data_IF_154511972855
#
_entry.id   IF_154511972855
#
_cell.length_a   1.000
_cell.length_b   1.000
_cell.length_c   1.000
_cell.angle_alpha   90.00
_cell.angle_beta   90.00
_cell.angle_gamma   90.00
#
_symmetry.space_group_name_H-M   'P 1'
#
loop_
_entity.id
_entity.type
_entity.pdbx_description
1 polymer ?
#
# COMPACT_ATOMS: atom_id res chain seq x y z
N UNK A 1 2.90 -33.93 -15.85
CA UNK A 1 3.56 -32.67 -15.17
C UNK A 1 2.91 -31.68 -15.86
N UNK A 2 2.16 -30.61 -15.26
CA UNK A 2 1.53 -30.09 -15.67
C UNK A 2 2.77 -28.25 -15.67
N UNK A 3 2.80 -28.49 -17.19
CA UNK A 3 4.04 -27.57 -17.80
C UNK A 3 3.55 -25.75 -17.33
N UNK A 4 4.32 -25.36 -16.72
CA UNK A 4 4.26 -23.72 -16.23
C UNK A 4 4.31 -22.62 -17.74
N UNK A 5 3.32 -22.21 -17.53
CA UNK A 5 2.97 -21.05 -18.79
C UNK A 5 3.32 -19.79 -18.01
N UNK A 6 4.38 -19.52 -19.20
CA UNK A 6 5.39 -18.15 -18.44
C UNK A 6 4.97 -17.36 -19.85
N UNK A 7 4.90 -15.79 -18.86
CA UNK A 7 4.48 -15.00 -19.91
C UNK A 7 5.23 -13.48 -19.86
N UNK A 8 6.32 -12.96 -20.81
CA UNK A 8 7.56 -11.92 -21.02
C UNK A 8 6.55 -10.57 -20.36
N UNK A 9 7.52 -9.91 -19.44
CA UNK A 9 6.85 -8.57 -18.85
C UNK A 9 7.71 -7.64 -19.37
N UNK A 10 7.43 -6.99 -20.26
CA UNK A 10 8.02 -5.55 -20.74
C UNK A 10 8.54 -4.63 -19.50
N UNK A 11 9.62 -3.86 -19.43
CA UNK A 11 9.81 -2.61 -18.49
C UNK A 11 8.80 -1.84 -18.60
N UNK A 12 8.37 -1.16 -17.15
CA UNK A 12 7.73 -0.02 -17.73
C UNK A 12 7.29 0.21 -16.05
N UNK A 13 6.10 1.42 -15.75
CA UNK A 13 5.76 1.74 -14.44
C UNK A 13 4.81 0.94 -13.80
N UNK A 14 5.09 0.97 -12.45
CA UNK A 14 4.11 0.41 -11.55
C UNK A 14 3.69 1.30 -10.36
N UNK A 15 1.97 1.32 -10.59
CA UNK A 15 1.63 2.11 -8.87
C UNK A 15 1.04 1.42 -8.25
N UNK A 16 1.67 1.44 -6.77
CA UNK A 16 1.17 1.16 -5.53
C UNK A 16 0.81 2.06 -4.52
N UNK A 17 0.25 1.26 -3.07
CA UNK A 17 -0.21 2.37 -2.28
C UNK A 17 -1.13 2.57 -2.16
N UNK A 18 -1.78 4.02 -1.38
CA UNK A 18 -2.81 4.41 -1.31
C UNK A 18 -2.46 5.63 -0.79
N UNK A 19 -3.45 6.66 -1.42
CA UNK A 19 -3.61 8.55 -0.53
C UNK A 19 -4.38 8.01 0.43
N UNK A 20 -5.12 7.19 0.68
CA UNK A 20 -5.63 7.22 1.91
C UNK A 20 -5.32 6.96 3.47
N UNK A 21 -5.51 7.92 3.86
CA UNK A 21 -4.48 8.15 5.26
C UNK A 21 -5.82 7.84 6.37
N UNK A 22 -7.20 7.34 6.05
CA UNK A 22 -7.97 7.29 7.31
C UNK A 22 -7.65 5.81 7.71
N UNK A 23 -7.89 6.05 9.43
CA UNK A 23 -7.96 5.20 9.99
C UNK A 23 -8.58 3.84 10.56
N UNK A 24 -9.44 3.72 9.94
CA UNK A 24 -10.97 2.90 9.27
C UNK A 24 -10.63 1.78 8.29
N UNK A 25 -10.31 2.86 7.03
CA UNK A 25 -9.50 2.00 5.86
C UNK A 25 -8.25 1.53 5.49
N UNK A 26 -7.48 1.83 6.20
CA UNK A 26 -5.91 1.32 6.86
C UNK A 26 -5.20 2.29 5.83
N UNK A 27 -4.05 2.28 6.09
CA UNK A 27 -2.87 3.09 5.36
C UNK A 27 -1.96 2.16 4.91
N UNK A 28 -1.74 1.27 3.22
CA UNK A 28 -0.82 0.93 2.45
C UNK A 28 0.20 1.79 2.72
N UNK A 29 0.66 2.63 3.18
CA UNK A 29 1.94 3.61 3.06
C UNK A 29 1.57 4.94 2.03
N UNK A 30 2.52 5.43 1.48
CA UNK A 30 2.50 6.31 0.29
C UNK A 30 1.80 5.83 -0.83
N UNK A 31 1.14 6.86 -1.47
CA UNK A 31 1.15 6.12 -3.37
C UNK A 31 2.17 6.43 -3.79
N UNK A 32 2.81 5.66 -4.91
CA UNK A 32 3.94 5.63 -5.34
C UNK A 32 4.25 5.26 -6.75
N UNK A 33 5.06 5.86 -8.09
CA UNK A 33 4.43 5.08 -9.15
C UNK A 33 6.54 5.00 -9.04
N UNK A 34 6.82 4.32 -10.04
CA UNK A 34 8.20 3.95 -10.01
C UNK A 34 8.29 2.81 -11.68
N UNK A 35 9.81 3.06 -12.13
CA UNK A 35 9.41 2.16 -13.09
C UNK A 35 10.65 0.60 -12.72
N UNK A 36 9.85 -0.63 -13.47
CA UNK A 36 10.73 -1.97 -13.43
C UNK A 36 11.83 -1.50 -14.68
N UNK A 37 12.76 -1.64 -14.49
CA UNK A 37 13.60 -1.23 -16.02
C UNK A 37 14.29 -2.24 -16.29
N UNK A 38 14.38 -3.28 -15.64
CA UNK A 38 14.54 -4.92 -16.00
C UNK A 38 13.27 -5.93 -16.84
N UNK A 39 13.32 -6.46 -17.99
CA UNK A 39 12.23 -7.07 -17.96
C UNK A 39 12.24 -8.67 -17.37
N UNK A 40 10.95 -9.18 -16.93
CA UNK A 40 11.33 -10.87 -16.18
C UNK A 40 9.87 -11.37 -16.81
N UNK A 41 10.09 -12.94 -16.80
CA UNK A 41 9.07 -13.74 -17.10
C UNK A 41 8.22 -14.24 -15.95
N UNK A 42 7.03 -14.17 -15.90
CA UNK A 42 6.40 -14.20 -14.96
C UNK A 42 5.00 -15.43 -15.06
N UNK A 43 4.65 -16.41 -13.91
CA UNK A 43 4.10 -17.62 -14.31
C UNK A 43 2.41 -16.89 -14.82
N UNK A 44 1.74 -16.93 -15.76
CA UNK A 44 0.40 -16.46 -16.13
C UNK A 44 -0.63 -17.22 -15.03
N UNK A 45 -0.63 -18.53 -14.39
CA UNK A 45 -1.24 -18.81 -13.34
C UNK A 45 -0.85 -18.63 -12.45
N UNK A 46 -1.99 -18.85 -11.01
CA UNK A 46 -0.70 -19.57 -10.07
C UNK A 46 -0.46 -21.06 -10.30
N UNK A 47 0.73 -21.07 -9.48
CA UNK A 47 1.28 -21.78 -9.96
C UNK A 47 1.28 -22.93 -8.56
N UNK A 48 0.57 -24.17 -8.40
CA UNK A 48 0.29 -24.98 -7.07
C UNK A 48 1.84 -25.15 -6.63
N UNK A 49 1.06 -25.62 -5.11
CA UNK A 49 2.24 -25.29 -3.67
C UNK A 49 3.69 -26.33 -3.80
N UNK A 50 2.62 -28.20 -4.34
CA UNK A 50 4.09 -28.53 -4.74
C UNK A 50 4.90 -28.19 -5.82
N UNK A 51 4.23 -28.04 -6.99
CA UNK A 51 5.31 -27.70 -8.14
C UNK A 51 6.05 -26.42 -7.80
N UNK A 52 5.44 -25.49 -6.98
CA UNK A 52 6.32 -24.38 -6.87
C UNK A 52 7.08 -24.72 -5.85
N UNK A 53 7.61 -25.80 -5.00
CA UNK A 53 8.33 -25.81 -4.40
C UNK A 53 9.08 -26.27 -5.06
N UNK A 54 9.38 -27.19 -5.91
CA UNK A 54 10.08 -27.99 -7.08
C UNK A 54 10.58 -27.09 -7.50
N UNK A 55 10.44 -26.22 -8.34
CA UNK A 55 11.06 -25.36 -9.26
C UNK A 55 12.06 -24.38 -8.28
N UNK A 56 11.58 -23.79 -6.92
CA UNK A 56 11.87 -23.18 -6.28
C UNK A 56 12.96 -23.62 -5.58
N UNK A 57 13.47 -24.72 -5.71
CA UNK A 57 14.60 -26.08 -5.53
C UNK A 57 15.65 -25.96 -6.04
N UNK A 58 15.12 -25.68 -7.33
CA UNK A 58 16.34 -25.68 -8.78
C UNK A 58 16.99 -24.24 -8.96
N UNK A 59 16.51 -23.41 -7.91
CA UNK A 59 17.09 -21.88 -8.25
C UNK A 59 17.11 -21.27 -9.33
N UNK A 60 15.53 -21.52 -10.41
CA UNK A 60 15.08 -21.38 -11.82
C UNK A 60 14.32 -20.33 -11.28
N UNK A 61 13.72 -19.84 -10.44
CA UNK A 61 12.95 -18.93 -10.32
C UNK A 61 12.38 -18.40 -8.93
N UNK A 62 11.88 -17.22 -8.51
CA UNK A 62 11.28 -17.19 -7.34
C UNK A 62 9.87 -16.27 -7.31
N UNK A 63 9.71 -16.66 -5.81
CA UNK A 63 8.52 -16.19 -5.55
C UNK A 63 7.91 -14.49 -6.41
N UNK A 64 7.04 -14.08 -7.00
CA UNK A 64 6.79 -12.77 -7.23
C UNK A 64 6.65 -12.00 -6.31
N UNK A 65 7.27 -10.60 -6.34
CA UNK A 65 7.13 -9.39 -5.10
C UNK A 65 5.36 -8.94 -6.01
N UNK A 66 4.90 -8.32 -4.78
CA UNK A 66 3.92 -7.40 -5.04
C UNK A 66 4.08 -6.30 -6.06
N UNK A 67 4.82 -5.91 -6.36
CA UNK A 67 5.63 -5.18 -7.56
C UNK A 67 5.99 -5.81 -8.66
N UNK A 68 5.98 -6.86 -9.18
CA UNK A 68 6.11 -7.57 -10.00
C UNK A 68 4.89 -7.95 -11.03
N UNK A 69 3.94 -8.89 -9.86
CA UNK A 69 2.48 -8.57 -9.53
C UNK A 69 1.44 -7.58 -10.29
N UNK A 70 1.65 -6.82 -9.59
CA UNK A 70 1.18 -5.17 -10.33
C UNK A 70 1.52 -4.65 -11.50
N UNK A 71 2.33 -4.53 -12.01
CA UNK A 71 3.29 -4.56 -13.37
C UNK A 71 2.98 -5.51 -14.02
N UNK A 72 2.54 -6.60 -13.93
CA UNK A 72 2.20 -7.77 -14.38
C UNK A 72 0.44 -8.01 -14.58
N UNK A 73 -0.25 -7.69 -13.64
CA UNK A 73 -1.55 -7.14 -13.85
C UNK A 73 -2.14 -6.25 -14.59
N UNK A 74 -1.03 -4.65 -14.64
CA UNK A 74 -1.48 -3.42 -15.30
C UNK A 74 -1.61 -3.56 -16.84
N UNK A 75 -0.93 -4.83 -16.92
CA UNK A 75 -0.69 -4.91 -18.59
C UNK A 75 -1.78 -6.45 -18.79
N UNK A 76 -2.93 -6.61 -18.00
CA UNK A 76 -3.57 -7.86 -17.85
C UNK A 76 -2.69 -8.94 -18.55
N UNK A 77 -1.45 -9.71 -18.17
CA UNK A 77 -0.83 -10.46 -18.69
C UNK A 77 -1.05 -12.23 -17.63
N UNK A 78 -1.33 -11.58 -16.48
CA UNK A 78 -2.12 -12.51 -15.45
C UNK A 78 -3.29 -12.53 -14.97
N UNK A 79 -3.83 -14.03 -14.93
CA UNK A 79 -5.18 -14.33 -14.56
C UNK A 79 -4.92 -15.36 -13.51
N UNK A 80 -6.03 -15.42 -12.59
CA UNK A 80 -6.63 -16.45 -11.61
C UNK A 80 -7.96 -16.78 -11.00
N UNK A 81 -8.34 -18.06 -10.68
CA UNK A 81 -9.63 -18.11 -10.64
C UNK A 81 -10.52 -17.85 -9.86
N UNK A 82 -11.22 -17.00 -9.65
CA UNK A 82 -11.90 -16.26 -8.66
C UNK A 82 -12.15 -17.33 -7.24
N UNK A 83 -11.95 -16.97 -6.57
CA UNK A 83 -11.75 -17.81 -5.66
C UNK A 83 -10.27 -17.80 -4.86
N UNK A 84 -9.21 -18.33 -5.60
CA UNK A 84 -7.92 -18.73 -5.76
C UNK A 84 -7.58 -17.32 -4.78
N UNK A 85 -6.64 -17.47 -3.59
CA UNK A 85 -5.33 -16.95 -3.03
C UNK A 85 -4.19 -17.10 -3.41
N UNK A 86 -3.39 -16.77 -3.93
CA UNK A 86 -2.24 -16.49 -3.87
C UNK A 86 -1.16 -15.88 -3.09
N UNK A 87 0.25 -16.56 -2.70
CA UNK A 87 1.07 -16.06 -2.14
C UNK A 87 2.04 -15.07 -2.81
N UNK A 88 2.72 -14.07 -2.13
CA UNK A 88 3.63 -13.51 -2.70
C UNK A 88 5.03 -13.13 -1.47
N UNK A 89 5.96 -12.81 -2.78
CA UNK A 89 7.53 -12.75 -1.59
C UNK A 89 7.28 -11.29 -0.80
N UNK A 90 6.82 -10.70 -0.62
CA UNK A 90 6.81 -9.31 0.35
C UNK A 90 6.33 -9.59 1.73
N UNK A 91 6.65 -9.37 2.66
CA UNK A 91 6.02 -9.41 3.95
C UNK A 91 5.83 -8.33 4.57
N UNK A 92 6.22 -7.04 4.41
CA UNK A 92 5.98 -5.45 4.50
C UNK A 92 4.27 -5.62 4.91
N UNK A 93 3.93 -4.42 5.65
CA UNK A 93 2.25 -4.43 5.89
C UNK A 93 2.19 -2.64 5.31
N UNK A 94 3.06 -2.24 5.13
CA UNK A 94 3.49 -0.40 4.41
C UNK A 94 4.12 -0.70 3.30
N UNK A 95 4.70 0.13 2.64
CA UNK A 95 5.41 0.71 2.13
C UNK A 95 6.64 1.63 2.09
N UNK A 96 6.46 2.04 3.05
CA UNK A 96 7.45 2.91 4.03
C UNK A 96 9.15 2.39 3.65
N UNK A 97 10.49 2.80 3.70
CA UNK A 97 11.12 2.37 3.45
C UNK A 97 11.52 1.29 2.44
N UNK A 98 10.46 1.09 1.21
CA UNK A 98 10.73 0.16 0.19
C UNK A 98 11.23 0.40 -1.21
N UNK A 99 12.30 -0.34 -1.74
CA UNK A 99 13.00 -0.82 -2.90
C UNK A 99 12.22 -0.27 -3.71
N UNK A 100 12.52 0.67 -4.88
CA UNK A 100 11.59 1.00 -6.00
C UNK A 100 12.18 0.53 -7.97
N UNK A 101 12.41 -1.43 -7.59
CA UNK A 101 12.92 -1.83 -8.50
C UNK A 101 12.47 -3.32 -8.54
N UNK A 102 11.01 -3.39 -7.96
CA UNK A 102 10.57 -4.61 -8.23
C UNK A 102 11.38 -5.99 -6.90
N UNK A 103 12.04 -5.72 -6.20
CA UNK A 103 12.39 -6.69 -5.59
C UNK A 103 11.49 -7.19 -4.26
N UNK A 104 11.48 -7.65 -4.13
CA UNK A 104 10.59 -8.23 -1.99
C UNK A 104 10.77 -7.36 -1.65
N UNK A 105 9.36 -6.66 -0.75
CA UNK A 105 9.79 -6.02 0.52
C UNK A 105 9.63 -6.52 1.72
N UNK A 106 10.46 -6.66 2.54
CA UNK A 106 10.72 -7.84 3.49
C UNK A 106 11.15 -7.18 4.65
N UNK A 107 9.90 -7.35 5.76
CA UNK A 107 10.51 -6.46 6.96
C UNK A 107 10.15 -7.21 7.52
N UNK A 108 10.85 -7.09 8.85
CA UNK A 108 10.87 -8.09 9.84
C UNK A 108 10.12 -7.59 10.78
N UNK A 109 9.06 -8.51 11.15
CA UNK A 109 7.77 -8.74 11.92
C UNK A 109 7.78 -9.40 12.74
N UNK A 110 7.54 -9.30 14.14
CA UNK A 110 6.86 -10.49 15.33
C UNK A 110 6.09 -11.50 14.38
N UNK A 111 5.59 -11.01 13.99
CA UNK A 111 3.93 -11.97 13.71
C UNK A 111 4.56 -12.23 12.22
N UNK A 112 5.41 -13.26 11.79
CA UNK A 112 5.84 -13.72 10.38
C UNK A 112 4.67 -13.61 9.16
N UNK A 113 4.50 -13.01 8.38
CA UNK A 113 3.42 -12.39 7.23
C UNK A 113 3.65 -12.42 6.07
N UNK A 114 2.67 -13.00 5.35
CA UNK A 114 3.02 -12.64 3.42
C UNK A 114 1.92 -12.26 3.15
N UNK A 115 2.39 -11.49 2.36
CA UNK A 115 1.07 -11.17 1.54
C UNK A 115 0.35 -11.75 0.30
N UNK A 116 -0.73 -11.92 0.19
CA UNK A 116 -1.24 -12.52 -0.63
C UNK A 116 -2.12 -11.65 -1.38
N UNK A 117 -2.72 -12.15 -2.52
CA UNK A 117 -4.05 -11.51 -3.16
C UNK A 117 -4.75 -12.76 -3.48
N UNK A 118 -6.13 -12.61 -3.54
CA UNK A 118 -7.53 -12.83 -3.59
C UNK A 118 -8.10 -12.83 -4.92
N UNK A 119 -8.43 -13.37 -5.61
CA UNK A 119 -9.21 -13.46 -6.79
C UNK A 119 -10.65 -12.93 -6.71
N UNK A 120 -11.41 -11.93 -7.49
CA UNK A 120 -12.65 -11.77 -7.01
C UNK A 120 -12.97 -11.73 -8.45
N UNK A 121 -14.64 -11.49 -8.63
CA UNK A 121 -14.95 -11.24 -9.92
C UNK A 121 -14.78 -9.95 -10.47
N UNK A 122 -14.00 -9.43 -11.50
CA UNK A 122 -13.44 -8.19 -12.14
C UNK A 122 -12.62 -7.42 -11.32
N UNK A 123 -12.13 -8.38 -9.86
CA UNK A 123 -10.97 -7.53 -8.88
C UNK A 123 -10.17 -8.37 -8.01
N UNK A 124 -8.94 -7.93 -7.57
CA UNK A 124 -8.23 -8.38 -6.60
C UNK A 124 -8.43 -7.90 -5.43
N UNK A 125 -7.88 -8.60 -4.48
CA UNK A 125 -8.27 -8.13 -2.94
C UNK A 125 -6.67 -8.26 -2.56
N UNK A 126 -6.14 -6.88 -1.92
CA UNK A 126 -5.02 -7.39 -0.91
C UNK A 126 -5.13 -7.53 0.55
N UNK A 127 -4.54 -8.62 0.77
CA UNK A 127 -4.28 -9.05 2.09
C UNK A 127 -3.29 -9.33 2.59
N UNK A 128 -3.04 -9.84 3.95
CA UNK A 128 -1.52 -10.49 4.66
C UNK A 128 -2.28 -12.02 5.48
N UNK A 129 -1.47 -12.66 5.70
CA UNK A 129 -2.19 -13.71 6.55
C UNK A 129 -0.40 -14.47 7.17
N UNK A 130 -0.26 -15.11 8.29
CA UNK A 130 0.61 -15.46 8.82
C UNK A 130 1.09 -16.33 7.76
N UNK A 131 2.51 -16.63 7.62
CA UNK A 131 3.43 -17.75 7.19
C UNK A 131 2.66 -19.83 7.14
N UNK A 132 2.52 -19.70 8.84
CA UNK A 132 2.05 -20.93 9.25
C UNK A 132 0.75 -21.01 8.41
N UNK A 133 -0.25 -20.57 8.04
CA UNK A 133 -1.77 -20.60 7.21
C UNK A 133 -1.66 -20.51 5.59
N UNK A 134 -0.40 -20.19 5.22
CA UNK A 134 -0.47 -20.62 3.46
C UNK A 134 0.94 -21.64 2.65
N UNK A 135 1.15 -22.15 3.86
CA UNK A 135 2.03 -23.47 3.03
C UNK A 135 1.07 -23.89 1.85
N UNK A 136 -0.04 -24.20 2.03
CA UNK A 136 -0.78 -25.11 0.77
C UNK A 136 -0.81 -24.34 -0.54
N UNK A 137 -1.22 -22.86 -0.01
CA UNK A 137 -1.29 -21.51 -1.14
C UNK A 137 -0.76 -21.78 -2.32
N UNK A 138 -1.14 -21.65 -3.70
CA UNK A 138 -0.61 -21.32 -4.90
C UNK A 138 0.24 -19.86 -4.57
N UNK A 139 1.52 -20.12 -5.54
CA UNK A 139 2.37 -19.03 -5.50
C UNK A 139 2.79 -18.66 -6.95
N UNK A 140 2.97 -17.01 -7.07
CA UNK A 140 3.40 -16.70 -8.71
C UNK A 140 4.81 -16.73 -8.56
N UNK A 141 5.28 -17.48 -9.67
CA UNK A 141 6.80 -17.59 -10.10
C UNK A 141 6.84 -16.50 -11.08
N UNK A 142 8.20 -16.17 -11.01
CA UNK A 142 8.99 -14.80 -11.75
C UNK A 142 10.60 -15.52 -11.97
N UNK A 143 10.68 -15.43 -13.13
CA UNK A 143 12.33 -15.69 -13.57
C UNK A 143 13.08 -14.09 -14.19
N UNK A 144 14.09 -14.03 -13.64
CA UNK A 144 14.77 -12.95 -13.84
C UNK A 144 15.98 -13.06 -14.42
N UNK A 145 16.32 -12.50 -15.09
CA UNK A 145 17.85 -12.60 -16.33
C UNK A 145 18.44 -12.14 -15.68
N UNK A 146 17.81 -10.64 -15.01
CA UNK A 146 19.17 -9.80 -14.29
C UNK A 146 19.10 -9.13 -12.77
N UNK A 147 20.24 -9.17 -11.59
CA UNK A 147 19.87 -8.81 -10.31
C UNK A 147 19.32 -8.08 -10.53
N UNK A 148 19.25 -7.53 -9.24
CA UNK A 148 18.76 -5.88 -8.84
C UNK A 148 19.41 -5.02 -8.49
N UNK A 149 19.44 -3.79 -8.93
CA UNK A 149 20.57 -3.00 -8.91
C UNK A 149 20.52 -2.53 -7.32
N UNK A 150 21.93 -2.40 -6.71
CA UNK A 150 21.85 -1.60 -5.47
C UNK A 150 21.99 -0.32 -4.97
N UNK A 151 21.74 0.24 -6.25
CA UNK A 151 21.57 1.65 -5.85
C UNK A 151 20.56 2.45 -6.72
N UNK A 152 19.21 1.48 -5.93
CA UNK A 152 17.88 2.11 -6.16
C UNK A 152 17.21 3.03 -5.12
N UNK A 153 16.27 3.81 -5.83
CA UNK A 153 15.55 4.66 -4.92
C UNK A 153 14.64 4.16 -4.02
N UNK A 154 14.74 4.02 -3.02
CA UNK A 154 13.82 3.92 -1.72
C UNK A 154 13.15 5.07 -1.55
N UNK A 155 11.27 4.40 -1.01
CA UNK A 155 11.19 5.32 -0.09
C UNK A 155 11.32 5.87 1.33
N UNK A 156 10.89 6.99 1.57
CA UNK A 156 11.10 7.48 2.91
C UNK A 156 11.07 6.35 3.72
N UNK A 157 11.77 6.32 4.58
CA UNK A 157 11.13 5.13 5.50
C UNK A 157 10.30 5.45 6.73
N UNK A 158 9.62 6.80 6.94
CA UNK A 158 8.91 7.11 7.62
C UNK A 158 7.85 7.98 7.39
N UNK A 159 6.59 8.44 7.66
CA UNK A 159 5.76 9.69 6.48
C UNK A 159 6.28 10.53 7.73
N UNK A 160 6.10 11.99 6.70
CA UNK A 160 6.29 13.47 7.62
C UNK A 160 5.46 13.29 8.68
N UNK A 161 5.61 12.97 10.05
CA UNK A 161 4.36 13.53 11.07
C UNK A 161 4.21 14.71 11.22
N UNK A 162 5.36 15.57 11.08
CA UNK A 162 5.30 17.18 11.68
C UNK A 162 4.45 18.04 10.26
N UNK A 163 4.01 17.39 9.12
CA UNK A 163 3.08 17.82 8.26
C UNK A 163 1.65 17.18 8.29
N UNK A 164 1.68 15.87 8.77
CA UNK A 164 0.30 15.18 9.48
C UNK A 164 -0.54 15.76 10.69
N UNK A 165 0.58 16.23 11.63
CA UNK A 165 0.38 17.46 12.79
C UNK A 165 -0.24 18.63 12.62
N UNK A 166 0.36 19.13 11.85
CA UNK A 166 -0.08 20.06 11.21
C UNK A 166 -1.34 20.52 10.05
N UNK A 167 -1.55 19.61 9.43
CA UNK A 167 -3.13 19.37 8.71
C UNK A 167 -3.62 19.10 9.69
N UNK A 168 -3.75 18.35 10.89
CA UNK A 168 -4.80 17.91 12.01
C UNK A 168 -5.44 19.27 12.64
N UNK A 169 -4.26 19.95 12.97
CA UNK A 169 -4.59 21.12 13.55
C UNK A 169 -5.36 22.13 12.84
N UNK A 170 -4.79 22.28 11.07
CA UNK A 170 -5.50 23.45 10.57
C UNK A 170 -7.20 22.75 10.46
N UNK A 171 -7.15 21.23 10.29
CA UNK A 171 -8.70 20.78 9.99
C UNK A 171 -9.38 20.96 11.32
N UNK A 172 -8.83 20.58 12.75
CA UNK A 172 -9.61 20.52 13.57
C UNK A 172 -9.81 22.25 14.33
N UNK A 173 -8.86 23.19 13.46
CA UNK A 173 -9.23 24.63 13.72
C UNK A 173 -10.60 25.69 12.92
N UNK A 174 -10.43 24.89 11.61
CA UNK A 174 -10.34 25.81 10.75
C UNK A 174 -12.65 24.93 10.27
N UNK A 175 -12.49 23.37 10.42
CA UNK A 175 -13.39 22.83 10.61
C UNK A 175 -14.02 22.59 11.91
N UNK A 176 -13.77 22.30 12.71
CA UNK A 176 -13.83 22.61 14.42
C UNK A 176 -14.07 23.74 15.31
N UNK A 177 -13.02 24.27 15.41
CA UNK A 177 -13.04 24.96 16.72
C UNK A 177 -13.76 26.39 16.03
N UNK A 178 -13.40 27.07 14.73
CA UNK A 178 -13.80 28.18 14.55
C UNK A 178 -15.04 28.39 14.15
N UNK A 179 -15.95 26.96 13.54
CA UNK A 179 -17.74 27.01 13.22
C UNK A 179 -18.17 27.45 14.64
N UNK A 180 -17.98 26.15 15.52
CA UNK A 180 -18.00 26.36 16.67
C UNK A 180 -18.79 27.33 18.00
N UNK A 181 -17.44 28.61 17.79
CA UNK A 181 -17.15 29.76 18.25
C UNK A 181 -18.35 30.71 17.48
N UNK A 182 -18.54 30.42 15.97
CA UNK A 182 -19.27 31.55 14.99
C UNK A 182 -20.65 30.59 15.76
N UNK A 183 -21.05 29.55 15.50
CA UNK A 183 -22.12 29.03 15.82
C UNK A 183 -22.96 29.50 17.05
N UNK A 184 -22.13 29.89 18.01
CA UNK A 184 -22.02 30.25 19.76
C UNK A 184 -22.69 31.60 19.48
N UNK A 185 -21.63 32.39 18.99
CA UNK A 185 -22.23 33.69 18.64
C UNK A 185 -23.32 34.14 18.32
N UNK A 186 -23.74 33.79 17.30
CA UNK A 186 -25.11 33.72 16.55
C UNK A 186 -26.81 33.01 17.41
N UNK A 187 -26.00 32.23 18.48
CA UNK A 187 -26.81 31.30 18.64
C UNK A 187 -27.39 30.96 20.13
N UNK A 188 -26.08 31.24 20.59
CA UNK A 188 -25.72 31.08 22.50
C UNK A 188 -26.37 32.62 22.99
N UNK A 189 -26.62 32.25 24.06
CA UNK A 189 -27.16 33.09 25.11
C UNK A 189 -26.07 33.79 25.88
N UNK A 190 -26.39 35.25 25.68
CA UNK A 190 -25.28 36.35 25.98
C UNK A 190 -24.35 35.84 27.19
N UNK A 191 -22.61 35.58 27.19
CA UNK A 191 -22.11 35.12 28.24
C UNK A 191 -22.00 33.29 27.60
N UNK A 192 -22.55 32.86 27.12
CA UNK A 192 -22.14 31.75 27.16
C UNK A 192 -20.69 31.40 26.47
N UNK A 193 -20.29 31.94 25.87
CA UNK A 193 -19.01 32.03 25.16
C UNK A 193 -17.69 32.64 26.22
N UNK A 194 -18.27 33.07 27.10
CA UNK A 194 -16.79 33.74 28.45
C UNK A 194 -17.22 32.13 29.34
N UNK A 195 -18.26 31.80 29.64
CA UNK A 195 -18.15 30.65 30.71
C UNK A 195 -18.29 28.67 29.93
N UNK A 196 -18.37 29.15 28.79
CA UNK A 196 -18.73 27.80 27.97
C UNK A 196 -17.13 27.67 26.84
N UNK A 197 -16.65 28.68 26.83
CA UNK A 197 -15.09 28.83 25.86
C UNK A 197 -14.51 26.83 25.37
N UNK A 198 -14.09 26.54 26.84
CA UNK A 198 -13.49 25.54 27.12
C UNK A 198 -14.64 24.08 26.05
N UNK A 199 -15.85 24.05 26.47
CA UNK A 199 -16.97 23.47 25.83
C UNK A 199 -16.76 23.58 24.41
N UNK A 200 -16.64 24.58 23.78
CA UNK A 200 -16.87 25.17 22.37
C UNK A 200 -15.16 24.65 21.71
N UNK A 201 -14.65 24.87 22.32
CA UNK A 201 -13.00 24.19 21.69
C UNK A 201 -13.22 22.72 21.79
N UNK A 202 -13.16 22.19 22.79
CA UNK A 202 -13.15 20.69 22.96
C UNK A 202 -14.42 19.62 22.26
N UNK A 203 -15.63 20.87 22.03
CA UNK A 203 -16.36 20.18 20.85
C UNK A 203 -15.83 20.36 19.09
N UNK A 204 -15.65 21.54 19.31
CA UNK A 204 -14.90 21.95 17.91
C UNK A 204 -13.43 20.58 17.33
N UNK A 205 -12.52 20.33 18.45
CA UNK A 205 -11.98 19.43 18.28
C UNK A 205 -12.43 18.17 18.09
N UNK A 206 -13.13 17.67 18.70
CA UNK A 206 -13.73 16.32 18.36
C UNK A 206 -14.90 16.27 17.09
N UNK A 207 -15.55 17.45 16.67
CA UNK A 207 -15.70 17.41 15.33
C UNK A 207 -15.01 17.74 14.15
N UNK A 208 -13.61 18.35 14.69
CA UNK A 208 -12.68 18.40 13.39
C UNK A 208 -12.17 16.83 13.23
N UNK A 209 -11.68 16.02 14.87
CA UNK A 209 -11.29 14.59 14.52
C UNK A 209 -12.19 13.63 13.88
N UNK A 210 -13.57 13.77 13.84
CA UNK A 210 -14.38 12.67 13.19
C UNK A 210 -14.39 13.25 11.89
N UNK A 211 -14.33 14.34 11.31
CA UNK A 211 -14.21 15.22 10.18
C UNK A 211 -12.80 14.51 9.42
N UNK A 212 -11.56 14.52 10.37
CA UNK A 212 -10.29 13.75 9.80
C UNK A 212 -10.40 12.52 9.36
N UNK A 213 -10.95 11.70 10.51
CA UNK A 213 -11.69 10.28 10.41
C UNK A 213 -12.02 10.24 8.74
N UNK A 214 -13.19 10.54 8.82
CA UNK A 214 -14.26 10.45 7.29
C UNK A 214 -13.67 11.27 6.09
N UNK A 215 -12.90 12.39 6.11
CA UNK A 215 -12.64 13.31 5.51
C UNK A 215 -10.89 13.74 5.35
N UNK A 216 -9.81 13.25 5.30
CA UNK A 216 -8.90 13.52 5.48
C UNK A 216 -7.87 13.66 4.10
N UNK A 217 -7.41 15.09 4.03
CA UNK A 217 -6.49 15.22 2.81
C UNK A 217 -5.66 14.04 2.09
N UNK A 218 -5.39 13.76 1.06
CA UNK A 218 -4.94 13.20 0.25
C UNK A 218 -3.10 12.98 0.84
N UNK A 219 -2.34 12.26 1.12
CA UNK A 219 -1.54 12.12 0.84
C UNK A 219 -0.64 12.20 -0.49
N UNK A 220 0.27 13.30 -0.72
CA UNK A 220 1.57 13.49 -1.62
C UNK A 220 1.70 11.78 -2.28
N UNK A 221 1.45 12.04 -3.72
CA UNK A 221 1.98 10.87 -4.45
C UNK A 221 3.25 11.03 -4.65
N UNK A 222 4.32 10.14 -4.35
CA UNK A 222 5.91 10.11 -4.74
C UNK A 222 5.83 9.39 -6.27
N UNK A 223 6.28 10.26 -7.09
CA UNK A 223 6.52 9.66 -8.67
C UNK A 223 8.23 10.06 -8.66
N UNK A 224 8.66 8.92 -8.88
CA UNK A 224 10.26 8.53 -9.67
C UNK A 224 10.34 9.24 -10.74
N UNK A 225 11.33 10.56 -11.09
CA UNK A 225 11.74 10.98 -12.01
C UNK A 225 13.61 10.81 -11.62
N UNK A 226 13.92 11.16 -12.97
CA UNK A 226 15.46 10.75 -12.85
C UNK A 226 16.25 10.31 -11.54
N UNK A 227 15.77 9.22 -11.14
CA UNK A 227 16.23 8.91 -9.47
C UNK A 227 16.26 9.50 -8.38
N UNK A 228 15.23 10.23 -8.31
CA UNK A 228 14.41 11.42 -7.06
C UNK A 228 12.97 11.19 -7.12
N UNK A 229 12.44 11.35 -5.94
CA UNK A 229 11.30 11.72 -5.93
C UNK A 229 10.96 13.39 -6.03
N UNK A 230 9.48 13.58 -6.84
CA UNK A 230 9.09 14.42 -6.91
C UNK A 230 7.60 14.13 -6.37
N UNK A 231 7.17 15.01 -5.39
CA UNK A 231 5.88 15.03 -5.02
C UNK A 231 4.38 15.39 -5.85
N UNK A 232 3.67 14.93 -5.75
CA UNK A 232 2.71 15.09 -6.61
C UNK A 232 0.88 15.41 -5.23
#
# INVERSE_FOLDING_TARGET
MTEIEWVSIPPGAVEMGSNNRSVLFGNLGPRHIFTINSPFEISKYPVESDLAREVLAQDEAHVASESEWERAMSIGAITGEIGTIEVLADSATNYWGKHCDGRPFIQENPIRTRRVRMWKKGRTKKSTRPIESIHDFPRRLVKRTSNYDDNVLSLPARADNRRVVFEEIVICTLIGIIPSFVWAHFNASQGYIAEGWLNLILGGVFMGLCTGIFWRPRTPTYLENDGMWKLE
#
